data_IF_132105941894
#
_entry.id   IF_132105941894
#
_cell.length_a   1.000
_cell.length_b   1.000
_cell.length_c   1.000
_cell.angle_alpha   90.00
_cell.angle_beta   90.00
_cell.angle_gamma   90.00
#
_symmetry.space_group_name_H-M   'P 1'
#
loop_
_entity.id
_entity.type
_entity.pdbx_description
1 polymer ?
#
# COMPACT_ATOMS: atom_id res chain seq x y z
N UNK A 1 -5.01 32.45 -48.50
CA UNK A 1 -4.65 32.67 -47.16
C UNK A 1 -5.27 33.76 -46.64
N UNK A 2 -6.37 33.35 -45.75
CA UNK A 2 -6.17 33.97 -44.40
C UNK A 2 -6.80 32.98 -43.07
N UNK A 3 -5.86 33.80 -42.36
CA UNK A 3 -6.03 33.61 -40.90
C UNK A 3 -6.37 32.68 -40.02
N UNK A 4 -6.12 31.31 -39.71
CA UNK A 4 -5.50 30.97 -38.43
C UNK A 4 -6.63 31.50 -37.02
N UNK A 5 -6.82 30.65 -35.76
CA UNK A 5 -7.75 30.67 -35.08
C UNK A 5 -9.07 30.37 -34.86
N UNK A 6 -9.50 29.41 -34.67
CA UNK A 6 -10.49 29.35 -33.76
C UNK A 6 -10.13 27.63 -32.61
N UNK A 7 -10.30 28.13 -31.61
CA UNK A 7 -10.27 27.62 -30.14
C UNK A 7 -9.32 25.68 -29.97
N UNK A 8 -8.54 26.61 -29.18
CA UNK A 8 -8.55 25.52 -28.27
C UNK A 8 -9.84 25.12 -27.46
N UNK A 9 -10.10 23.96 -28.01
CA UNK A 9 -10.71 23.25 -26.68
C UNK A 9 -10.39 23.46 -25.44
N UNK A 10 -11.74 24.35 -24.96
CA UNK A 10 -11.68 24.19 -23.14
C UNK A 10 -11.52 23.06 -22.36
N UNK A 11 -10.51 22.47 -22.16
CA UNK A 11 -10.01 20.94 -21.53
C UNK A 11 -10.15 21.34 -19.99
N UNK A 12 -11.42 21.92 -19.94
CA UNK A 12 -11.84 21.70 -17.88
C UNK A 12 -11.14 20.58 -17.92
N UNK A 13 -9.96 20.20 -16.91
CA UNK A 13 -9.46 19.59 -16.46
C UNK A 13 -10.87 18.42 -16.15
N UNK A 14 -11.15 17.42 -17.11
CA UNK A 14 -12.76 16.34 -16.49
C UNK A 14 -12.34 15.96 -14.73
N UNK A 15 -13.31 15.97 -14.35
CA UNK A 15 -13.28 15.99 -12.83
C UNK A 15 -12.77 14.29 -12.27
N UNK A 16 -11.69 14.55 -11.51
CA UNK A 16 -11.74 12.97 -11.25
C UNK A 16 -12.67 11.76 -11.46
N UNK A 17 -12.56 10.81 -11.93
CA UNK A 17 -13.81 9.73 -11.23
C UNK A 17 -13.59 9.23 -10.12
N UNK A 18 -14.83 8.66 -9.52
CA UNK A 18 -14.62 7.95 -8.55
C UNK A 18 -13.90 6.41 -8.21
N UNK A 19 -13.33 5.89 -9.64
CA UNK A 19 -12.61 4.88 -9.63
C UNK A 19 -11.44 5.53 -9.15
N UNK A 20 -11.13 6.36 -9.97
CA UNK A 20 -9.64 6.86 -9.75
C UNK A 20 -9.35 7.27 -8.48
N UNK A 21 -10.19 7.75 -7.76
CA UNK A 21 -10.11 8.32 -6.68
C UNK A 21 -9.92 7.74 -5.12
N UNK A 22 -10.73 6.07 -6.20
CA UNK A 22 -10.99 4.65 -4.95
C UNK A 22 -9.51 4.17 -4.57
N UNK A 23 -8.93 3.96 -6.23
CA UNK A 23 -7.52 3.44 -6.43
C UNK A 23 -6.05 4.41 -5.41
N UNK A 24 -6.46 5.84 -5.54
CA UNK A 24 -5.61 6.79 -5.17
C UNK A 24 -5.88 6.38 -3.06
N UNK A 25 -7.36 6.63 -3.11
CA UNK A 25 -7.57 5.96 -1.16
C UNK A 25 -6.94 4.71 -1.32
N UNK A 26 -6.49 3.81 -1.98
CA UNK A 26 -5.85 2.38 -1.94
C UNK A 26 -4.58 2.58 -1.59
N UNK A 27 -3.88 3.31 -2.35
CA UNK A 27 -2.60 3.92 -1.80
C UNK A 27 -2.07 4.63 -1.09
N UNK A 28 -3.53 5.59 -1.06
CA UNK A 28 -3.45 6.13 0.43
C UNK A 28 -2.98 5.32 1.72
N UNK A 29 -4.08 4.14 2.24
CA UNK A 29 -3.61 3.29 3.00
C UNK A 29 -2.56 2.49 3.12
N UNK A 30 -1.94 2.05 1.87
CA UNK A 30 -0.82 1.51 1.93
C UNK A 30 0.73 2.60 1.98
N UNK A 31 0.38 3.83 2.19
CA UNK A 31 1.46 4.78 2.23
C UNK A 31 1.14 5.11 3.79
N UNK A 32 -0.37 5.22 4.17
CA UNK A 32 -0.13 5.36 5.66
C UNK A 32 0.31 4.15 6.18
N UNK A 33 -0.36 3.13 6.32
CA UNK A 33 0.73 2.04 6.90
C UNK A 33 2.07 1.93 6.77
N UNK A 34 2.71 2.41 5.62
CA UNK A 34 4.41 1.95 5.50
C UNK A 34 4.56 3.47 6.77
N UNK A 35 4.22 4.39 6.92
CA UNK A 35 4.48 5.59 7.19
C UNK A 35 4.45 5.34 9.30
N UNK A 36 3.06 4.65 9.34
CA UNK A 36 2.46 4.45 10.77
C UNK A 36 3.48 2.90 11.26
N UNK A 37 3.84 1.67 10.46
CA UNK A 37 4.91 0.74 11.12
C UNK A 37 5.89 1.22 11.19
N UNK A 38 7.04 1.85 10.31
CA UNK A 38 8.37 1.72 9.82
C UNK A 38 8.76 3.74 10.11
N UNK A 39 7.48 4.17 10.24
CA UNK A 39 8.42 5.60 10.24
C UNK A 39 7.97 6.40 11.68
N UNK A 40 7.07 5.85 12.74
CA UNK A 40 6.41 6.24 13.70
C UNK A 40 7.04 5.02 15.21
N UNK A 41 7.51 5.66 16.22
CA UNK A 41 7.46 4.86 17.64
C UNK A 41 6.03 4.50 17.79
N UNK A 42 4.95 4.95 17.44
CA UNK A 42 3.49 4.62 17.91
C UNK A 42 3.67 3.08 18.26
N UNK A 43 4.05 2.08 17.48
CA UNK A 43 3.84 0.57 18.05
C UNK A 43 4.98 -0.03 18.69
N UNK A 44 6.03 1.09 18.73
CA UNK A 44 7.29 0.84 19.76
C UNK A 44 7.23 1.23 21.12
N UNK A 45 6.26 2.32 21.27
CA UNK A 45 6.93 3.58 22.14
C UNK A 45 6.54 3.41 23.76
N UNK A 46 6.81 1.71 23.85
CA UNK A 46 6.48 1.38 25.59
C UNK A 46 7.55 0.72 26.06
N UNK A 47 8.33 0.27 25.02
CA UNK A 47 10.00 -0.50 24.64
C UNK A 47 10.76 0.41 25.04
N UNK A 48 11.53 0.66 26.31
CA UNK A 48 12.89 1.23 26.18
C UNK A 48 13.94 0.85 25.32
N UNK A 49 14.31 0.50 24.52
CA UNK A 49 14.73 -0.12 23.31
C UNK A 49 14.00 0.05 22.27
N UNK A 50 12.97 0.49 22.12
CA UNK A 50 12.24 0.47 20.76
C UNK A 50 12.75 1.31 19.35
N UNK A 51 13.08 2.11 19.57
CA UNK A 51 13.97 2.81 18.40
C UNK A 51 14.57 1.36 17.28
N UNK A 52 15.50 0.73 18.37
CA UNK A 52 16.68 0.04 17.43
C UNK A 52 15.86 -1.42 17.21
N UNK A 53 14.31 -2.06 17.83
CA UNK A 53 13.45 -2.72 17.59
C UNK A 53 12.98 -2.07 15.85
N UNK A 54 12.52 -0.78 15.71
CA UNK A 54 11.74 -0.10 14.58
C UNK A 54 12.78 -0.49 13.68
N UNK A 55 14.43 -0.26 13.59
CA UNK A 55 14.97 0.09 12.79
C UNK A 55 15.14 -1.32 12.50
N UNK A 56 16.17 -2.45 13.39
CA UNK A 56 15.55 -3.81 13.02
C UNK A 56 14.90 -3.93 11.54
N UNK A 57 13.32 -4.47 12.80
CA UNK A 57 12.08 -4.89 11.58
C UNK A 57 12.21 -3.97 10.78
N UNK A 58 12.07 -2.51 9.90
CA UNK A 58 12.29 -1.96 8.99
C UNK A 58 13.48 -2.29 7.94
N UNK A 59 14.86 -2.62 8.49
CA UNK A 59 15.64 -3.23 7.48
C UNK A 59 15.81 -4.35 7.09
N UNK A 60 15.10 -5.58 7.93
CA UNK A 60 14.76 -6.60 7.58
C UNK A 60 13.41 -6.56 6.80
N UNK A 61 12.46 -6.07 6.99
CA UNK A 61 11.29 -5.33 5.68
C UNK A 61 12.01 -5.17 4.54
N UNK A 62 12.73 -4.07 4.62
CA UNK A 62 13.25 -3.72 3.41
C UNK A 62 14.22 -4.43 2.13
N UNK A 63 14.74 -5.25 2.94
CA UNK A 63 15.83 -6.57 2.50
C UNK A 63 14.33 -7.56 1.67
N UNK A 64 13.59 -8.13 3.12
CA UNK A 64 12.66 -8.62 1.96
C UNK A 64 11.72 -8.38 0.95
N UNK A 65 11.39 -7.07 1.30
CA UNK A 65 10.54 -6.64 -0.37
C UNK A 65 11.36 -6.37 -1.01
N UNK A 66 12.85 -5.85 -1.31
CA UNK A 66 13.41 -5.86 -2.32
C UNK A 66 13.94 -7.26 -2.59
N UNK A 67 14.16 -8.27 -2.43
CA UNK A 67 14.17 -9.52 -2.30
C UNK A 67 13.00 -9.98 -3.42
N UNK A 68 11.44 -10.16 -2.50
CA UNK A 68 10.32 -10.77 -2.74
C UNK A 68 10.16 -9.98 -4.29
N UNK A 69 10.49 -8.42 -4.63
CA UNK A 69 10.15 -7.69 -5.81
C UNK A 69 11.34 -8.51 -7.17
N UNK A 70 12.40 -8.98 -6.66
CA UNK A 70 13.80 -9.10 -7.67
C UNK A 70 12.98 -10.66 -7.88
N UNK A 71 12.67 -11.74 -7.24
CA UNK A 71 11.55 -12.78 -6.94
C UNK A 71 10.89 -13.30 -7.90
N UNK A 72 10.04 -11.69 -7.86
CA UNK A 72 8.43 -11.46 -8.51
C UNK A 72 9.22 -10.90 -10.21
N UNK A 73 9.96 -10.35 -10.34
CA UNK A 73 10.23 -9.60 -11.49
C UNK A 73 11.42 -10.97 -12.52
N UNK A 74 11.95 -11.91 -11.83
CA UNK A 74 12.78 -12.95 -12.24
C UNK A 74 11.86 -14.49 -12.80
N UNK A 75 10.38 -14.10 -12.30
CA UNK A 75 9.81 -15.43 -11.84
C UNK A 75 8.46 -14.70 -12.30
N UNK A 76 8.47 -14.04 -13.41
CA UNK A 76 7.42 -12.80 -13.83
C UNK A 76 5.55 -13.83 -14.48
N UNK A 77 5.92 -14.75 -15.18
CA UNK A 77 4.87 -15.61 -15.38
C UNK A 77 3.75 -16.64 -14.78
N UNK A 78 5.03 -16.81 -13.66
CA UNK A 78 4.35 -17.82 -12.39
C UNK A 78 3.75 -16.60 -11.00
N UNK A 79 4.41 -15.38 -11.04
CA UNK A 79 3.68 -14.51 -10.30
C UNK A 79 2.37 -13.80 -10.87
N UNK A 80 2.31 -13.64 -12.00
CA UNK A 80 1.10 -13.09 -12.10
C UNK A 80 0.10 -14.47 -12.48
N UNK A 81 0.19 -15.26 -12.67
CA UNK A 81 -0.60 -16.78 -12.42
C UNK A 81 -0.82 -16.77 -10.76
N UNK A 82 0.07 -16.11 -10.08
CA UNK A 82 -0.54 -16.08 -8.50
C UNK A 82 -1.03 -15.35 -8.03
N UNK A 83 -0.85 -13.94 -8.57
CA UNK A 83 -1.73 -12.60 -8.31
C UNK A 83 -3.12 -12.29 -8.86
N UNK A 84 -3.06 -13.49 -10.08
CA UNK A 84 -4.64 -13.99 -10.78
C UNK A 84 -5.42 -14.65 -9.64
N UNK A 85 -5.22 -15.60 -8.95
CA UNK A 85 -5.69 -16.11 -7.88
C UNK A 85 -6.73 -15.11 -6.95
N UNK A 86 -8.05 -15.23 -7.13
CA UNK A 86 -8.68 -14.67 -6.20
C UNK A 86 -8.47 -14.57 -4.68
N UNK A 87 -8.08 -15.49 -4.15
CA UNK A 87 -7.59 -15.90 -2.86
C UNK A 87 -6.38 -15.01 -2.34
N UNK A 88 -5.03 -14.94 -3.58
CA UNK A 88 -4.30 -13.74 -3.22
C UNK A 88 -4.45 -12.66 -2.76
N UNK A 89 -5.53 -11.90 -3.59
CA UNK A 89 -6.02 -10.25 -3.30
C UNK A 89 -6.75 -9.94 -1.94
N UNK A 90 -6.87 -11.76 -0.98
CA UNK A 90 -7.29 -11.14 0.42
C UNK A 90 -5.92 -11.58 1.52
N UNK A 91 -5.30 -12.89 0.91
CA UNK A 91 -4.03 -13.41 1.19
C UNK A 91 -3.18 -11.84 1.94
N UNK A 92 -2.40 -11.54 0.60
CA UNK A 92 -1.48 -10.92 0.83
C UNK A 92 -1.87 -9.60 1.84
N UNK A 93 -3.01 -8.69 1.95
CA UNK A 93 -3.18 -7.79 2.69
C UNK A 93 -3.52 -7.96 4.32
N UNK A 94 -3.98 -9.68 3.83
CA UNK A 94 -4.07 -10.11 5.75
C UNK A 94 -2.30 -10.75 6.12
N UNK A 95 -2.14 -11.00 5.14
CA UNK A 95 -0.59 -11.21 5.74
C UNK A 95 0.02 -10.19 6.17
N UNK A 96 0.12 -9.09 5.70
CA UNK A 96 0.65 -7.78 5.83
C UNK A 96 0.03 -7.02 6.76
N UNK A 97 -1.18 -7.60 7.67
CA UNK A 97 -1.80 -6.60 8.48
C UNK A 97 -1.47 -7.65 9.63
N UNK A 98 -1.06 -9.21 9.33
CA UNK A 98 -0.93 -10.35 10.87
C UNK A 98 0.50 -9.89 11.01
N UNK A 99 1.42 -9.54 9.87
CA UNK A 99 2.75 -9.52 10.45
C UNK A 99 3.05 -7.75 10.99
N UNK A 100 1.98 -7.36 10.72
CA UNK A 100 2.12 -5.56 11.82
C UNK A 100 1.33 -5.85 12.76
N UNK A 101 0.19 -6.89 13.30
CA UNK A 101 0.39 -7.08 14.55
C UNK A 101 1.17 -7.93 15.42
N UNK A 102 2.13 -8.66 14.51
CA UNK A 102 3.41 -9.57 15.01
C UNK A 102 4.56 -8.41 15.64
N UNK A 103 4.73 -6.98 14.82
CA UNK A 103 5.96 -6.42 15.39
C UNK A 103 6.11 -5.95 17.15
N UNK A 104 4.67 -5.47 17.48
CA UNK A 104 4.56 -5.18 19.24
C UNK A 104 5.51 -5.98 19.73
N UNK A 105 5.12 -7.46 19.51
CA UNK A 105 5.61 -8.80 20.15
C UNK A 105 7.00 -9.09 20.08
N UNK A 106 7.88 -8.08 19.18
CA UNK A 106 9.42 -8.01 19.05
C UNK A 106 10.13 -7.40 20.59
N UNK A 107 8.93 -6.53 21.49
CA UNK A 107 9.64 -5.79 22.37
C UNK A 107 9.25 -6.82 23.46
N UNK A 108 9.36 -8.30 23.23
CA UNK A 108 9.47 -9.00 24.86
C UNK A 108 10.79 -9.57 25.02
N UNK A 109 11.17 -9.56 25.93
CA UNK A 109 13.02 -9.76 26.35
C UNK A 109 13.00 -11.26 25.67
N UNK A 110 14.32 -11.40 25.28
CA UNK A 110 15.28 -12.61 24.84
C UNK A 110 14.63 -13.35 23.65
N UNK A 111 15.09 -14.21 23.44
CA UNK A 111 15.04 -15.11 21.69
C UNK A 111 13.85 -14.63 21.31
N UNK A 112 13.13 -14.60 22.23
CA UNK A 112 11.40 -14.68 21.50
C UNK A 112 10.80 -14.03 20.82
N UNK A 113 10.93 -12.19 21.47
CA UNK A 113 11.28 -11.09 20.87
C UNK A 113 11.88 -10.97 19.75
N UNK A 114 12.65 -11.59 19.89
CA UNK A 114 14.25 -11.21 18.70
C UNK A 114 13.93 -11.51 17.22
N UNK A 115 13.09 -12.93 17.46
CA UNK A 115 12.62 -13.85 16.44
C UNK A 115 11.13 -13.31 15.95
N UNK A 116 10.47 -12.93 16.57
CA UNK A 116 9.07 -12.43 16.30
C UNK A 116 9.47 -10.80 15.73
N UNK A 117 10.54 -10.33 16.31
CA UNK A 117 11.00 -9.18 15.12
C UNK A 117 11.25 -9.74 13.77
N UNK A 118 12.10 -10.38 13.73
CA UNK A 118 12.62 -10.66 12.54
C UNK A 118 11.44 -11.14 11.71
N UNK A 119 10.68 -12.20 12.25
CA UNK A 119 9.80 -12.71 11.37
C UNK A 119 8.71 -11.99 11.05
N UNK A 120 8.51 -10.78 11.79
CA UNK A 120 7.50 -10.04 11.62
C UNK A 120 7.90 -8.69 10.01
N UNK A 121 9.34 -8.28 10.45
CA UNK A 121 9.56 -7.75 9.26
C UNK A 121 9.79 -8.53 7.98
N UNK A 122 10.72 -9.50 7.82
CA UNK A 122 10.32 -10.56 7.13
C UNK A 122 8.95 -10.60 6.08
N UNK A 123 8.12 -11.24 6.87
CA UNK A 123 6.70 -11.22 6.76
C UNK A 123 5.94 -10.53 5.70
N UNK A 124 6.46 -9.11 6.84
CA UNK A 124 5.87 -7.80 6.35
C UNK A 124 6.46 -7.31 4.45
N UNK A 125 7.64 -7.82 4.19
CA UNK A 125 8.10 -7.44 3.45
C UNK A 125 7.83 -7.93 1.96
N UNK A 126 7.73 -9.35 2.19
CA UNK A 126 7.48 -10.47 2.17
C UNK A 126 5.79 -10.28 0.87
N UNK A 127 4.67 -9.76 1.98
CA UNK A 127 3.24 -9.76 1.87
C UNK A 127 3.49 -8.64 1.24
N UNK A 128 4.33 -7.49 1.26
CA UNK A 128 4.06 -5.96 0.97
C UNK A 128 4.34 -5.79 -0.31
N UNK A 129 6.01 -6.70 -0.73
CA UNK A 129 6.59 -6.66 -2.24
C UNK A 129 5.68 -7.00 -3.07
N UNK A 130 4.85 -8.56 -2.81
CA UNK A 130 4.11 -8.95 -3.71
C UNK A 130 2.83 -8.41 -4.09
N UNK A 131 1.94 -7.37 -2.63
CA UNK A 131 0.97 -6.59 -2.79
C UNK A 131 1.43 -5.13 -3.54
N UNK A 132 2.67 -4.60 -3.32
CA UNK A 132 3.13 -3.86 -3.88
C UNK A 132 3.06 -3.92 -5.67
N UNK A 133 3.52 -5.13 -6.67
CA UNK A 133 3.65 -5.43 -7.38
C UNK A 133 1.79 -5.69 -8.08
N UNK A 134 1.02 -5.99 -6.92
CA UNK A 134 -0.46 -6.30 -7.33
C UNK A 134 -0.95 -4.30 -7.97
N UNK A 135 -0.22 -3.31 -7.09
CA UNK A 135 -0.87 -1.86 -7.25
C UNK A 135 0.30 -1.67 -8.82
N UNK A 136 1.57 -2.35 -8.45
CA UNK A 136 2.28 -2.01 -9.55
C UNK A 136 1.61 -2.25 -11.55
N UNK A 137 0.70 -3.29 -11.50
CA UNK A 137 -0.12 -3.92 -12.51
C UNK A 137 -1.31 -3.20 -12.40
N UNK A 138 -1.76 -2.72 -11.48
CA UNK A 138 -3.16 -1.64 -11.50
C UNK A 138 -2.73 -0.72 -12.25
N UNK A 139 -1.42 -0.22 -11.77
CA UNK A 139 -1.21 0.99 -12.43
C UNK A 139 -0.75 1.10 -13.85
N UNK A 140 -0.25 0.12 -14.45
CA UNK A 140 0.16 -0.29 -15.75
C UNK A 140 -1.02 -0.26 -16.53
N UNK A 141 -2.12 -0.73 -16.38
CA UNK A 141 -3.29 -0.39 -16.79
C UNK A 141 -4.27 0.81 -16.68
N UNK A 142 -3.66 1.99 -15.96
CA UNK A 142 -4.21 3.06 -16.06
C UNK A 142 -3.40 4.29 -17.11
N UNK A 143 -4.81 5.37 -17.50
CA UNK A 143 -3.61 6.53 -17.79
C UNK A 143 -2.54 6.98 -17.18
N UNK A 144 -1.92 7.92 -17.57
CA UNK A 144 -1.16 9.27 -17.13
C UNK A 144 -1.73 9.96 -16.29
N UNK A 145 -2.85 10.49 -16.46
CA UNK A 145 -3.61 11.36 -15.50
C UNK A 145 -4.41 10.59 -14.43
N UNK A 146 -4.58 9.52 -14.75
CA UNK A 146 -5.21 8.73 -13.74
C UNK A 146 -4.77 8.16 -12.50
N UNK A 147 -3.06 7.82 -13.05
CA UNK A 147 -1.84 7.84 -12.02
C UNK A 147 -1.24 8.67 -11.50
N UNK A 148 -1.66 10.20 -11.91
CA UNK A 148 -1.22 11.59 -11.68
C UNK A 148 -2.44 11.77 -9.89
N UNK A 149 -3.50 11.72 -10.69
CA UNK A 149 -4.67 12.01 -9.44
C UNK A 149 -4.69 10.87 -8.70
N UNK A 150 -4.40 9.50 -8.79
CA UNK A 150 -4.29 8.30 -7.56
C UNK A 150 -3.25 8.90 -6.54
N UNK A 151 -2.18 8.98 -7.58
CA UNK A 151 -1.07 9.56 -6.38
C UNK A 151 -1.36 10.98 -5.61
N UNK A 152 -1.89 11.91 -6.04
CA UNK A 152 -2.02 13.47 -5.24
C UNK A 152 -3.00 12.54 -3.94
N UNK A 153 -4.09 12.25 -4.77
CA UNK A 153 -4.91 11.35 -3.59
C UNK A 153 -4.58 10.88 -2.55
N UNK A 154 -3.88 10.08 -3.17
CA UNK A 154 -2.72 8.80 -1.93
C UNK A 154 -1.97 9.54 -1.14
N UNK A 155 -1.55 10.74 -1.80
CA UNK A 155 -0.47 11.46 -0.92
C UNK A 155 -1.57 12.19 0.27
N UNK A 156 -2.17 13.06 -0.19
CA UNK A 156 -3.08 13.94 0.41
C UNK A 156 -3.83 13.03 1.64
N UNK A 157 -4.67 12.02 1.47
CA UNK A 157 -5.05 11.19 2.26
C UNK A 157 -4.20 9.98 3.19
N UNK A 158 -2.64 10.21 2.46
CA UNK A 158 -2.08 9.24 3.56
C UNK A 158 -1.57 10.18 4.78
N UNK A 159 -1.32 11.47 4.33
CA UNK A 159 -1.09 12.35 5.35
C UNK A 159 -2.06 12.10 6.68
N UNK A 160 -3.40 12.53 6.05
CA UNK A 160 -4.54 12.54 7.39
C UNK A 160 -4.59 11.22 7.31
N UNK A 161 -4.25 10.00 7.29
CA UNK A 161 -4.40 9.30 7.52
C UNK A 161 -3.37 8.88 8.90
N UNK A 162 -2.01 9.33 8.55
CA UNK A 162 -1.26 9.23 9.36
C UNK A 162 -1.22 10.24 10.32
N UNK A 163 -1.80 11.93 10.63
CA UNK A 163 -2.15 12.22 11.78
C UNK A 163 -3.48 11.68 12.64
N UNK A 164 -3.83 11.21 11.67
CA UNK A 164 -5.53 10.83 12.96
C UNK A 164 -4.46 9.44 13.51
N UNK A 165 -3.92 8.42 13.06
CA UNK A 165 -2.77 7.41 13.53
C UNK A 165 -2.21 8.05 14.79
N UNK A 166 -1.62 9.60 15.06
CA UNK A 166 -0.69 10.20 15.72
C UNK A 166 -1.63 10.60 17.29
N UNK A 167 -2.71 10.49 17.11
CA UNK A 167 -3.95 10.71 17.98
C UNK A 167 -3.80 8.97 19.00
N UNK A 168 -3.78 7.89 18.32
CA UNK A 168 -4.19 6.49 19.33
C UNK A 168 -2.83 6.22 20.40
N UNK A 169 -3.36 5.12 21.00
CA UNK A 169 -2.43 4.93 21.97
C UNK A 169 -2.28 3.70 21.72
N UNK A 170 -1.08 3.03 21.69
CA UNK A 170 -0.25 2.17 20.89
C UNK A 170 -0.81 0.57 20.41
N UNK A 171 -1.85 0.51 21.31
CA UNK A 171 -2.71 -0.62 20.73
C UNK A 171 -3.70 -0.44 19.89
N UNK A 172 -4.22 0.56 20.11
CA UNK A 172 -4.95 1.24 18.92
C UNK A 172 -4.26 1.41 17.78
N UNK A 173 -3.18 2.40 17.83
CA UNK A 173 -2.29 2.66 16.63
C UNK A 173 -2.09 1.38 15.81
N UNK A 174 -1.61 0.30 16.74
CA UNK A 174 -1.60 -0.92 16.24
C UNK A 174 -2.50 -1.47 15.02
N UNK A 175 -3.62 -1.90 15.88
CA UNK A 175 -4.84 -2.35 15.04
C UNK A 175 -5.30 -1.39 13.89
N UNK A 176 -5.20 -0.04 14.32
CA UNK A 176 -5.51 1.14 12.73
C UNK A 176 -4.41 0.76 11.51
N UNK A 177 -3.25 0.78 12.24
CA UNK A 177 -2.01 -0.17 11.36
C UNK A 177 -2.40 -1.23 10.32
N UNK A 178 -2.46 -1.92 11.15
CA UNK A 178 -3.11 -3.51 10.40
C UNK A 178 -4.29 -3.27 9.87
N UNK A 179 -5.29 -2.42 9.94
CA UNK A 179 -6.35 -2.41 9.48
C UNK A 179 -6.39 -1.92 7.95
N UNK A 180 -5.09 -0.93 7.58
CA UNK A 180 -4.50 0.06 6.29
C UNK A 180 -4.59 -1.12 4.84
N UNK A 181 -3.78 -2.14 5.55
CA UNK A 181 -3.54 -3.03 4.11
C UNK A 181 -5.06 -3.88 3.44
N UNK A 182 -5.51 -3.83 4.65
CA UNK A 182 -6.80 -4.41 4.16
C UNK A 182 -7.95 -3.71 3.40
N UNK A 183 -8.14 -2.21 4.01
CA UNK A 183 -8.60 -1.42 3.41
C UNK A 183 -7.91 -1.00 1.87
N UNK A 184 -6.99 -1.25 1.94
CA UNK A 184 -6.48 -0.78 0.89
C UNK A 184 -6.53 -2.16 -0.41
N UNK A 185 -6.78 -3.26 0.35
CA UNK A 185 -6.71 -4.57 -1.02
C UNK A 185 -8.41 -4.03 -1.32
N UNK A 186 -9.31 -3.86 -0.52
CA UNK A 186 -10.90 -3.88 -0.89
C UNK A 186 -11.05 -2.38 -1.79
N UNK A 187 -10.22 -1.74 -1.43
CA UNK A 187 -9.97 -0.39 -2.36
C UNK A 187 -9.88 -0.79 -3.75
N UNK A 188 -8.65 -0.68 -3.91
CA UNK A 188 -7.78 -1.41 -5.37
C UNK A 188 -8.41 -2.41 -5.92
N UNK A 189 -9.04 -3.27 -5.27
CA UNK A 189 -10.44 -4.18 -5.67
C UNK A 189 -11.05 -3.88 -6.73
N UNK A 190 -11.87 -2.60 -5.72
CA UNK A 190 -12.96 -2.19 -6.26
C UNK A 190 -13.04 -0.98 -7.37
N UNK A 191 -12.17 -0.22 -7.07
CA UNK A 191 -11.46 0.92 -7.96
C UNK A 191 -11.04 0.58 -9.31
N UNK A 192 -10.43 -0.23 -9.60
CA UNK A 192 -9.80 -1.19 -10.98
C UNK A 192 -11.68 -1.90 -11.68
N UNK A 193 -12.16 -2.23 -10.94
CA UNK A 193 -13.65 -2.49 -11.57
C UNK A 193 -14.03 -1.73 -12.06
N UNK A 194 -14.17 -0.65 -11.61
CA UNK A 194 -14.59 0.63 -11.79
C UNK A 194 -14.04 1.48 -13.21
N UNK A 195 -12.01 1.13 -13.15
CA UNK A 195 -11.83 1.65 -14.05
C UNK A 195 -11.75 0.96 -15.37
N UNK A 196 -12.41 -0.59 -15.55
CA UNK A 196 -12.29 -1.08 -16.56
C UNK A 196 -13.83 -1.37 -17.41
N UNK A 197 -14.67 -0.77 -16.25
CA UNK A 197 -16.20 -0.87 -17.10
C UNK A 197 -16.30 0.88 -17.66
N UNK A 198 -15.29 2.17 -17.35
CA UNK A 198 -15.55 2.92 -18.25
C UNK A 198 -14.95 3.12 -19.36
N UNK A 199 -13.64 2.50 -19.24
CA UNK A 199 -12.52 2.22 -20.50
C UNK A 199 -13.77 1.56 -21.27
N UNK A 200 -14.06 0.51 -21.08
CA UNK A 200 -15.19 -0.38 -22.16
C UNK A 200 -16.07 0.72 -22.70
N UNK A 201 -16.86 1.24 -21.27
CA UNK A 201 -17.81 2.29 -22.34
C UNK A 201 -17.49 3.61 -23.05
N UNK A 202 -16.15 3.90 -23.00
CA UNK A 202 -15.64 5.31 -24.03
C UNK A 202 -15.28 4.49 -25.31
N UNK A 203 -15.17 3.31 -25.68
CA UNK A 203 -14.99 2.00 -26.93
C UNK A 203 -15.97 1.61 -27.74
N UNK A 204 -17.57 2.10 -27.16
CA UNK A 204 -18.81 2.00 -27.99
C UNK A 204 -19.26 3.21 -28.02
#
# INVERSE_FOLDING_TARGET
MRSTHDHHASTSPARPSVAELTVGAALACTMAWVSMSFKSMGLFARYGHGESLLDTTYLVSIIAVSLTLLAASAFDRRTEALLEHRATRFVLPLGVAASTLLMPLAGIPGIAGASCGYAAGALSGMFSGLFLFEFGMAFSLMTTRSIVVGAATGSILSTLLFALFLLFQPFEACVFAASMPLIAGMLLASGMKGVQLVDQAGRR
#
